data_IF_551906268667
#
_entry.id   IF_551906268667
#
_cell.length_a   1.000
_cell.length_b   1.000
_cell.length_c   1.000
_cell.angle_alpha   90.00
_cell.angle_beta   90.00
_cell.angle_gamma   90.00
#
_symmetry.space_group_name_H-M   'P 1'
#
loop_
_entity.id
_entity.type
_entity.pdbx_description
1 polymer ?
#
# COMPACT_ATOMS: atom_id res chain seq x y z
N UNK A 1 16.70 11.65 19.15
CA UNK A 1 15.65 11.24 18.43
C UNK A 1 14.97 12.48 17.56
N UNK A 2 15.17 12.63 16.76
CA UNK A 2 14.60 13.45 15.77
C UNK A 2 12.86 13.97 15.51
N UNK A 3 11.96 14.65 15.77
CA UNK A 3 11.15 14.56 15.73
C UNK A 3 10.36 13.73 14.03
N UNK A 4 9.68 13.20 13.66
CA UNK A 4 9.13 13.55 12.71
C UNK A 4 8.80 14.08 11.72
N UNK A 5 9.34 14.60 11.17
CA UNK A 5 9.19 16.18 10.09
C UNK A 5 7.78 15.65 9.51
N UNK A 6 6.70 16.23 9.35
CA UNK A 6 4.83 15.85 9.04
C UNK A 6 5.10 16.83 7.98
N UNK A 7 5.72 16.33 6.77
CA UNK A 7 5.65 16.73 5.14
C UNK A 7 4.88 16.20 4.56
N UNK A 8 4.34 14.52 4.63
CA UNK A 8 3.49 13.96 3.81
C UNK A 8 2.03 14.69 3.91
N UNK A 9 1.70 15.05 2.08
CA UNK A 9 0.49 14.92 1.69
C UNK A 9 -0.36 14.02 1.55
N UNK A 10 -2.21 13.73 2.08
CA UNK A 10 -3.22 13.03 1.62
C UNK A 10 -2.45 12.29 0.39
N UNK A 11 -2.19 13.05 -0.44
CA UNK A 11 -2.05 12.25 -1.78
C UNK A 11 -0.67 11.19 -1.94
N UNK A 12 -0.15 11.86 -1.57
CA UNK A 12 1.68 11.27 -1.18
C UNK A 12 1.01 9.35 -0.96
N UNK A 13 -0.07 9.71 0.81
CA UNK A 13 0.19 8.48 1.48
C UNK A 13 -1.22 7.89 0.55
N UNK A 14 -2.25 8.49 0.22
CA UNK A 14 -3.19 7.30 -0.10
C UNK A 14 -2.38 6.57 -1.61
N UNK A 15 -1.33 6.76 -2.40
CA UNK A 15 -0.70 6.73 -4.05
C UNK A 15 0.31 5.54 -2.76
N UNK A 16 0.98 5.85 -1.66
CA UNK A 16 1.64 4.98 -1.60
C UNK A 16 1.14 3.61 -1.16
N UNK A 17 0.09 3.63 -0.37
CA UNK A 17 -0.86 2.74 0.46
C UNK A 17 -1.52 1.72 -1.30
N UNK A 18 -2.27 2.86 -2.02
CA UNK A 18 -2.56 2.16 -3.66
C UNK A 18 -1.30 1.00 -4.18
N UNK A 19 -0.27 1.61 -3.98
CA UNK A 19 1.15 1.02 -4.55
C UNK A 19 1.33 -0.67 -3.95
N UNK A 20 1.48 -0.01 -2.43
CA UNK A 20 1.62 -1.38 -2.24
C UNK A 20 0.52 -2.49 -2.18
N UNK A 21 -0.32 -2.28 -2.05
CA UNK A 21 -1.43 -3.26 -2.90
C UNK A 21 -1.59 -3.80 -4.02
N UNK A 22 -1.00 -3.21 -4.83
CA UNK A 22 -0.79 -3.40 -6.41
C UNK A 22 0.51 -4.65 -6.50
N UNK A 23 0.47 -5.77 -6.20
CA UNK A 23 1.26 -7.14 -5.99
C UNK A 23 1.19 -8.21 -7.23
N UNK A 24 2.00 -9.30 -7.45
CA UNK A 24 1.90 -10.45 -8.30
C UNK A 24 0.33 -10.84 -8.12
N UNK A 25 -0.76 -10.76 -6.87
CA UNK A 25 -1.74 -10.75 -6.94
C UNK A 25 -2.28 -10.29 -7.99
N UNK A 26 -2.65 -8.96 -8.29
CA UNK A 26 -3.12 -8.60 -9.60
C UNK A 26 -2.92 -9.45 -10.81
N UNK A 27 -1.84 -9.93 -11.01
CA UNK A 27 -1.87 -11.18 -12.61
C UNK A 27 -2.74 -12.12 -11.92
N UNK A 28 -2.97 -12.92 -11.19
CA UNK A 28 -3.17 -14.23 -10.52
C UNK A 28 -5.40 -14.22 -9.70
N UNK A 29 -5.19 -13.27 -9.71
CA UNK A 29 -6.54 -12.61 -8.85
C UNK A 29 -7.72 -13.53 -9.79
N UNK A 30 -8.23 -12.91 -11.30
CA UNK A 30 -8.98 -13.34 -11.73
C UNK A 30 -8.94 -15.49 -11.34
N UNK A 31 -8.05 -15.91 -11.95
CA UNK A 31 -7.58 -17.45 -11.66
C UNK A 31 -8.18 -17.81 -10.55
N UNK A 32 -7.40 -17.12 -9.34
CA UNK A 32 -7.62 -17.53 -7.66
C UNK A 32 -8.99 -17.42 -7.34
N UNK A 33 -9.80 -16.45 -8.14
CA UNK A 33 -11.18 -16.41 -7.68
C UNK A 33 -12.23 -17.37 -8.37
N UNK A 34 -12.03 -17.55 -9.58
CA UNK A 34 -12.83 -18.92 -10.26
C UNK A 34 -12.75 -19.78 -9.80
N UNK A 35 -11.32 -20.30 -9.49
CA UNK A 35 -10.78 -21.72 -8.88
C UNK A 35 -11.72 -22.19 -7.67
N UNK A 36 -11.00 -20.85 -6.20
CA UNK A 36 -12.37 -20.97 -5.43
C UNK A 36 -13.80 -21.18 -5.97
N UNK A 37 -14.19 -19.87 -6.45
CA UNK A 37 -16.25 -19.46 -6.59
C UNK A 37 -15.76 -20.65 -7.36
N UNK A 38 -15.98 -21.73 -8.11
CA UNK A 38 -16.31 -21.88 -9.34
C UNK A 38 -17.60 -21.87 -10.20
N UNK A 39 -17.86 -19.85 -10.34
CA UNK A 39 -18.67 -19.22 -10.93
C UNK A 39 -18.05 -18.31 -11.41
N UNK A 40 -18.11 -17.79 -12.69
CA UNK A 40 -18.29 -16.44 -13.23
C UNK A 40 -18.44 -15.07 -12.96
N UNK A 41 -19.44 -15.19 -11.41
CA UNK A 41 -19.65 -14.37 -10.83
C UNK A 41 -18.77 -13.68 -9.59
N UNK A 42 -17.70 -13.92 -9.99
CA UNK A 42 -16.50 -13.84 -8.66
C UNK A 42 -16.00 -12.46 -8.77
N UNK A 43 -16.61 -11.42 -10.10
CA UNK A 43 -16.57 -9.70 -9.17
C UNK A 43 -17.23 -9.49 -8.60
N UNK A 44 -18.85 -10.29 -8.05
CA UNK A 44 -19.75 -9.87 -6.94
C UNK A 44 -18.91 -10.09 -5.66
N UNK A 45 -17.94 -11.47 -5.45
CA UNK A 45 -17.21 -11.96 -4.30
C UNK A 45 -16.20 -10.56 -3.88
N UNK A 46 -15.42 -10.10 -5.17
CA UNK A 46 -14.61 -8.81 -5.19
C UNK A 46 -15.06 -7.68 -4.47
N UNK A 47 -16.64 -6.95 -4.52
CA UNK A 47 -16.76 -5.98 -4.18
C UNK A 47 -17.29 -6.59 -2.99
N UNK A 48 -17.76 -7.51 -1.89
CA UNK A 48 -17.86 -7.83 -0.85
C UNK A 48 -16.42 -7.57 -0.08
N UNK A 49 -15.52 -8.01 -0.87
CA UNK A 49 -13.98 -8.03 -0.09
C UNK A 49 -13.57 -6.37 0.08
N UNK A 50 -14.01 -5.78 -0.75
CA UNK A 50 -14.10 -4.68 -0.42
C UNK A 50 -14.53 -3.50 0.53
N UNK A 51 -15.73 -4.23 0.58
CA UNK A 51 -16.55 -3.47 2.06
C UNK A 51 -15.68 -4.05 3.22
N UNK A 52 -15.80 -5.61 3.42
CA UNK A 52 -14.46 -5.72 4.32
C UNK A 52 -13.09 -5.09 4.41
N UNK A 53 -12.43 -4.98 3.62
CA UNK A 53 -11.57 -4.04 3.51
C UNK A 53 -11.75 -2.35 3.93
N UNK A 54 -12.63 -2.12 3.53
CA UNK A 54 -13.25 -0.93 3.95
C UNK A 54 -13.40 -0.44 5.79
N UNK A 55 -14.31 -1.78 6.34
CA UNK A 55 -13.94 -1.79 7.44
C UNK A 55 -13.44 -1.69 8.08
N UNK A 56 -12.28 -2.33 7.60
CA UNK A 56 -10.92 -2.63 8.73
C UNK A 56 -9.69 -1.63 8.61
N UNK A 57 -10.02 -0.61 7.59
CA UNK A 57 -9.37 0.46 7.02
C UNK A 57 -9.86 1.64 8.56
N UNK A 58 -11.60 1.48 8.44
CA UNK A 58 -12.27 2.37 9.53
C UNK A 58 -11.06 1.92 10.92
N UNK A 59 -11.01 1.05 11.35
CA UNK A 59 -10.24 0.70 12.58
C UNK A 59 -8.54 1.03 12.39
N UNK A 60 -7.93 0.39 11.16
CA UNK A 60 -6.58 0.96 11.10
C UNK A 60 -6.22 2.50 10.96
N UNK A 61 -7.17 3.22 10.41
CA UNK A 61 -7.38 4.58 10.15
C UNK A 61 -7.57 5.19 11.51
N UNK A 62 -7.82 4.35 12.38
CA UNK A 62 -7.74 5.71 14.21
C UNK A 62 -6.53 5.27 14.69
N UNK A 63 -5.65 4.90 14.38
CA UNK A 63 -4.37 4.66 15.04
C UNK A 63 -3.72 5.92 14.87
N UNK A 64 -3.56 6.49 13.75
CA UNK A 64 -2.59 8.07 13.36
C UNK A 64 -3.48 9.23 14.18
N UNK A 65 -4.51 9.25 14.24
CA UNK A 65 -5.22 9.85 14.98
C UNK A 65 -4.87 9.67 16.46
N UNK A 66 -5.30 8.57 16.82
CA UNK A 66 -4.84 8.40 18.56
C UNK A 66 -3.91 8.57 19.16
N UNK A 67 -2.29 7.98 18.02
CA UNK A 67 -1.08 8.19 18.25
C UNK A 67 -0.21 9.06 17.39
N UNK A 68 -0.56 10.30 17.62
CA UNK A 68 0.35 12.06 17.20
C UNK A 68 1.55 11.56 16.48
N UNK A 69 2.22 11.39 15.82
CA UNK A 69 3.59 11.10 15.76
C UNK A 69 4.46 10.29 15.74
N UNK A 70 3.55 8.84 16.08
CA UNK A 70 3.92 7.66 16.93
C UNK A 70 3.53 6.43 15.94
N UNK A 71 3.94 6.05 15.30
CA UNK A 71 4.42 5.06 14.28
C UNK A 71 3.47 3.49 14.87
N UNK A 72 3.21 2.67 14.42
CA UNK A 72 3.11 1.15 14.37
C UNK A 72 4.11 0.56 15.35
N UNK A 73 5.33 0.98 15.30
CA UNK A 73 6.74 0.10 15.99
C UNK A 73 7.05 0.50 17.25
N UNK A 74 6.09 2.57 17.51
CA UNK A 74 6.00 2.87 18.93
C UNK A 74 5.16 3.02 19.81
N UNK A 75 3.67 3.25 19.01
CA UNK A 75 2.29 2.95 19.75
C UNK A 75 2.37 1.56 19.84
N UNK A 76 2.77 0.62 19.40
CA UNK A 76 2.43 -0.78 20.24
C UNK A 76 2.78 -1.44 21.48
N UNK A 77 4.43 -0.84 21.55
CA UNK A 77 4.85 -1.15 23.16
C UNK A 77 4.03 -0.08 23.77
N UNK A 78 3.29 1.00 24.04
CA UNK A 78 2.92 1.91 24.34
C UNK A 78 1.78 1.63 25.04
N UNK A 79 1.00 0.70 24.14
CA UNK A 79 -0.03 0.20 24.57
C UNK A 79 -0.05 -1.37 25.20
N UNK A 80 0.75 -2.44 24.92
CA UNK A 80 0.34 -3.75 25.32
C UNK A 80 1.66 -4.01 26.30
N UNK A 81 3.19 -2.47 26.60
CA UNK A 81 4.13 -2.87 27.38
C UNK A 81 5.17 -3.04 26.43
N UNK A 82 6.35 -3.38 27.02
CA UNK A 82 7.48 -3.67 26.31
C UNK A 82 8.18 -4.95 25.75
N UNK A 83 7.85 -6.07 26.37
CA UNK A 83 7.83 -7.76 26.23
C UNK A 83 6.84 -7.87 25.07
N UNK A 84 5.54 -7.41 25.28
CA UNK A 84 4.65 -8.39 24.15
C UNK A 84 4.76 -7.28 23.52
N UNK A 85 4.93 -5.52 23.42
CA UNK A 85 4.52 -5.18 22.20
C UNK A 85 6.84 -5.27 21.31
N UNK A 86 7.46 -5.63 21.93
CA UNK A 86 8.85 -6.48 20.79
C UNK A 86 8.79 -7.78 20.19
N UNK A 87 7.63 -8.37 21.03
CA UNK A 87 7.22 -9.84 20.02
C UNK A 87 6.40 -9.40 19.12
N UNK A 88 5.38 -8.23 18.97
CA UNK A 88 4.31 -7.96 17.95
C UNK A 88 5.21 -6.83 16.79
N UNK A 89 5.92 -6.34 17.11
CA UNK A 89 6.40 -5.38 16.15
C UNK A 89 7.81 -6.11 15.57
N UNK A 90 8.58 -6.95 16.06
CA UNK A 90 9.47 -7.50 15.33
C UNK A 90 8.83 -8.78 14.67
N UNK A 91 7.44 -9.39 15.52
CA UNK A 91 6.81 -10.02 14.29
C UNK A 91 6.17 -9.67 12.72
N UNK A 92 5.67 -8.08 12.65
CA UNK A 92 5.49 -7.69 12.01
C UNK A 92 6.68 -7.24 11.06
N UNK A 93 7.75 -7.17 11.53
CA UNK A 93 8.60 -6.99 10.71
C UNK A 93 9.05 -8.10 9.83
N UNK A 94 8.96 -9.27 10.36
CA UNK A 94 9.35 -10.64 9.57
C UNK A 94 8.26 -11.11 8.91
N UNK A 95 7.14 -10.47 9.33
CA UNK A 95 5.54 -10.61 7.92
C UNK A 95 6.10 -10.06 6.47
N UNK A 96 6.50 -8.56 7.10
CA UNK A 96 6.97 -7.47 5.93
C UNK A 96 7.97 -7.94 5.45
N UNK A 97 8.68 -8.71 5.70
CA UNK A 97 10.26 -9.15 4.98
C UNK A 97 9.86 -10.20 4.20
N UNK A 98 8.77 -11.37 4.33
CA UNK A 98 8.26 -12.42 4.45
C UNK A 98 7.64 -11.56 3.08
N UNK A 99 6.42 -10.96 3.20
CA UNK A 99 6.01 -10.49 2.34
C UNK A 99 6.93 -10.25 0.57
N UNK A 100 7.77 -9.32 1.17
CA UNK A 100 8.60 -8.76 -0.02
C UNK A 100 9.23 -9.34 -0.39
N UNK A 101 9.60 -10.84 -0.15
CA UNK A 101 10.83 -11.89 -0.55
C UNK A 101 9.83 -13.31 -1.62
N UNK A 102 8.31 -12.44 -1.20
CA UNK A 102 7.11 -13.37 -1.99
C UNK A 102 6.98 -12.63 -2.93
N UNK A 103 7.32 -11.36 -3.09
CA UNK A 103 6.70 -10.53 -4.13
C UNK A 103 8.06 -10.78 -5.51
N UNK A 104 8.98 -10.32 -4.43
CA UNK A 104 10.34 -10.86 -5.31
C UNK A 104 10.67 -12.32 -5.82
N UNK A 105 10.75 -13.11 -5.43
CA UNK A 105 10.12 -14.47 -6.11
C UNK A 105 9.62 -14.56 -7.22
N UNK A 106 8.14 -14.03 -6.85
CA UNK A 106 7.26 -14.37 -7.94
C UNK A 106 7.33 -13.29 -9.01
N UNK A 107 7.19 -11.98 -8.82
CA UNK A 107 7.95 -11.25 -10.13
C UNK A 107 9.01 -12.01 -10.82
N UNK A 108 10.54 -12.24 -9.87
CA UNK A 108 11.53 -12.78 -10.75
C UNK A 108 11.07 -14.06 -11.60
N UNK A 109 10.14 -14.88 -11.15
CA UNK A 109 9.35 -16.46 -12.14
C UNK A 109 8.30 -15.65 -13.00
N UNK A 110 7.93 -14.48 -13.13
CA UNK A 110 6.93 -13.72 -14.15
C UNK A 110 8.16 -13.07 -15.11
N UNK A 111 8.87 -12.65 -14.79
CA UNK A 111 10.16 -11.97 -16.04
C UNK A 111 10.93 -12.98 -16.49
N UNK A 112 11.10 -14.30 -15.40
CA UNK A 112 11.69 -15.25 -16.12
C UNK A 112 11.32 -15.73 -17.24
N UNK A 113 9.50 -16.34 -17.09
CA UNK A 113 8.68 -17.03 -17.86
C UNK A 113 8.12 -16.56 -19.06
N UNK A 114 8.16 -15.16 -18.75
CA UNK A 114 7.09 -14.27 -19.77
C UNK A 114 8.92 -13.26 -21.09
N UNK A 115 9.71 -12.78 -20.46
CA UNK A 115 11.13 -11.90 -20.79
C UNK A 115 12.07 -12.41 -21.01
N UNK A 116 12.99 -13.41 -19.94
CA UNK A 116 13.98 -13.58 -19.90
C UNK A 116 14.50 -15.15 -19.75
N UNK A 117 13.87 -16.24 -20.40
CA UNK A 117 13.83 -17.70 -20.07
C UNK A 117 15.14 -18.13 -19.82
N UNK A 118 16.26 -17.43 -20.35
CA UNK A 118 17.72 -17.80 -19.72
C UNK A 118 18.42 -17.93 -18.92
N UNK A 119 17.60 -16.52 -18.04
CA UNK A 119 17.75 -15.62 -17.21
C UNK A 119 17.28 -16.57 -15.86
N UNK A 120 18.15 -17.07 -14.75
CA UNK A 120 17.91 -17.50 -13.60
C UNK A 120 17.40 -16.20 -12.99
N UNK A 121 16.04 -17.14 -12.03
CA UNK A 121 15.44 -16.27 -10.97
C UNK A 121 16.51 -15.41 -10.37
N UNK A 122 17.01 -16.32 -9.42
CA UNK A 122 18.18 -16.04 -8.24
C UNK A 122 19.26 -14.32 -8.73
N UNK A 123 19.46 -14.23 -10.12
CA UNK A 123 19.67 -13.06 -10.61
C UNK A 123 18.84 -12.06 -10.68
N UNK A 124 17.64 -12.42 -11.67
CA UNK A 124 16.49 -11.32 -11.68
C UNK A 124 16.39 -10.78 -10.00
N UNK A 125 16.02 -11.55 -9.47
CA UNK A 125 15.85 -11.18 -7.88
C UNK A 125 16.78 -10.01 -7.31
N UNK A 126 18.27 -10.86 -7.49
CA UNK A 126 19.36 -9.94 -6.78
C UNK A 126 19.75 -8.62 -7.76
N UNK A 127 19.30 -8.43 -8.78
CA UNK A 127 19.31 -7.13 -9.56
C UNK A 127 18.10 -5.88 -8.60
N UNK A 128 16.85 -6.77 -9.00
CA UNK A 128 16.05 -5.78 -8.57
C UNK A 128 16.18 -5.46 -6.22
N UNK A 129 16.51 -6.05 -5.90
CA UNK A 129 17.22 -6.04 -4.61
C UNK A 129 18.08 -4.89 -4.74
N UNK A 130 19.23 -5.19 -5.23
CA UNK A 130 20.49 -3.95 -5.16
C UNK A 130 19.29 -2.63 -5.74
N UNK A 131 19.13 -2.34 -6.83
CA UNK A 131 18.05 -1.30 -7.02
C UNK A 131 17.40 -0.60 -6.11
N UNK A 132 16.74 -1.35 -5.18
CA UNK A 132 15.54 -1.32 -4.28
C UNK A 132 16.61 -0.82 -3.07
N UNK A 133 17.62 -1.51 -2.65
CA UNK A 133 18.37 -0.51 -1.43
C UNK A 133 18.76 0.30 -1.50
N UNK A 134 19.24 1.19 -3.00
CA UNK A 134 19.94 2.14 -3.62
C UNK A 134 18.31 3.21 -3.36
N UNK A 135 17.01 2.94 -3.44
CA UNK A 135 16.29 3.43 -2.65
C UNK A 135 16.13 4.00 -2.07
N UNK A 136 15.83 3.20 -1.36
CA UNK A 136 15.44 2.59 0.38
C UNK A 136 16.93 3.40 1.48
N UNK A 137 17.71 3.90 0.62
CA UNK A 137 18.82 4.62 1.58
C UNK A 137 18.57 6.05 1.24
N UNK A 138 17.91 6.21 0.58
CA UNK A 138 17.49 7.66 0.13
C UNK A 138 16.76 8.41 0.92
N UNK A 139 15.99 7.27 1.92
CA UNK A 139 15.16 7.06 3.10
C UNK A 139 13.72 7.26 2.31
N UNK A 140 13.04 7.94 3.51
CA UNK A 140 11.29 8.19 3.24
C UNK A 140 10.44 8.57 1.62
N UNK A 141 11.43 9.99 1.37
CA UNK A 141 10.94 10.55 0.68
C UNK A 141 10.86 10.06 -0.78
N UNK A 142 12.22 9.62 -1.10
CA UNK A 142 12.49 8.76 -2.31
C UNK A 142 11.91 7.23 -2.56
N UNK A 143 11.42 6.84 -1.85
CA UNK A 143 10.47 6.08 -1.65
C UNK A 143 9.28 6.07 -2.05
N UNK A 144 8.65 7.22 -1.18
CA UNK A 144 7.33 7.63 -1.35
C UNK A 144 7.08 8.31 -2.91
N UNK A 145 8.19 9.28 -3.28
CA UNK A 145 8.42 9.60 -4.60
C UNK A 145 7.93 8.84 -6.27
N UNK A 146 9.18 7.88 -5.92
CA UNK A 146 8.80 6.47 -6.85
C UNK A 146 7.32 6.03 -7.08
N UNK A 147 6.63 6.33 -5.69
CA UNK A 147 4.87 5.52 -6.16
C UNK A 147 4.46 6.62 -6.93
N UNK A 148 4.14 7.74 -6.40
CA UNK A 148 3.53 8.77 -7.44
C UNK A 148 3.95 8.65 -8.38
N UNK A 149 5.19 8.12 -8.93
CA UNK A 149 5.49 8.51 -10.48
C UNK A 149 4.85 7.14 -10.59
N UNK A 150 5.12 5.53 -10.54
CA UNK A 150 4.76 4.47 -10.53
C UNK A 150 3.40 4.52 -11.23
N UNK A 151 2.48 4.43 -10.02
CA UNK A 151 1.43 4.02 -9.76
C UNK A 151 -0.29 4.88 -10.28
N UNK A 152 0.74 6.15 -11.14
CA UNK A 152 -0.53 6.33 -11.84
C UNK A 152 -0.49 5.82 -13.55
N UNK A 153 1.09 5.37 -14.10
CA UNK A 153 1.31 4.83 -15.34
C UNK A 153 0.50 3.43 -15.34
N UNK A 154 0.30 2.64 -14.09
CA UNK A 154 0.09 1.45 -14.06
C UNK A 154 -1.33 1.58 -14.38
N UNK A 155 -2.06 2.42 -13.67
CA UNK A 155 -3.36 2.20 -13.77
C UNK A 155 -3.56 2.73 -15.04
N UNK A 156 -3.03 4.17 -16.13
CA UNK A 156 -3.19 4.25 -17.07
C UNK A 156 -3.17 3.12 -18.24
N UNK A 157 -2.13 2.22 -17.99
CA UNK A 157 -1.71 1.12 -18.82
C UNK A 157 -2.80 0.12 -18.35
N UNK A 158 -3.64 -0.53 -17.38
CA UNK A 158 -4.36 -1.34 -17.32
C UNK A 158 -5.65 -1.05 -17.91
N UNK A 159 -6.12 0.89 -17.50
CA UNK A 159 -7.33 1.05 -18.88
C UNK A 159 -7.15 1.06 -19.67
N UNK A 160 -6.45 1.50 -20.54
CA UNK A 160 -5.55 1.02 -22.04
C UNK A 160 -5.81 -0.56 -22.93
N UNK A 161 -5.07 -1.47 -21.96
CA UNK A 161 -5.21 -2.82 -22.47
C UNK A 161 -7.52 -2.88 -22.54
N UNK A 162 -7.47 -2.19 -21.37
CA UNK A 162 -8.96 -3.03 -21.41
C UNK A 162 -9.98 -2.42 -22.77
N UNK A 163 -9.60 -1.16 -23.09
CA UNK A 163 -10.43 -0.42 -24.26
C UNK A 163 -9.47 -0.98 -25.11
N UNK A 164 -8.51 -1.46 -25.54
CA UNK A 164 -8.13 -2.46 -26.94
C UNK A 164 -8.63 -4.05 -27.18
N UNK A 165 -8.86 -4.34 -25.72
CA UNK A 165 -9.84 -5.97 -26.05
C UNK A 165 -10.88 -5.74 -25.58
N UNK A 166 -11.59 -4.83 -25.93
CA UNK A 166 -13.38 -4.75 -25.58
C UNK A 166 -13.78 -5.24 -27.09
N UNK A 167 -13.28 -5.21 -28.30
CA UNK A 167 -14.25 -5.79 -29.45
C UNK A 167 -13.57 -7.36 -29.06
N UNK A 168 -12.85 -7.98 -28.31
CA UNK A 168 -12.59 -9.46 -28.38
C UNK A 168 -13.48 -10.21 -26.91
N UNK A 169 -14.40 -9.55 -26.58
CA UNK A 169 -15.02 -10.01 -24.90
C UNK A 169 -16.50 -10.09 -25.62
N UNK A 170 -16.54 -11.85 -25.05
CA UNK A 170 -18.09 -11.70 -25.02
C UNK A 170 -18.89 -11.87 -23.82
N UNK A 171 -20.43 -10.90 -23.89
CA UNK A 171 -20.70 -10.91 -22.33
C UNK A 171 -21.84 -11.81 -22.08
N UNK A 172 -22.01 -13.01 -23.11
CA UNK A 172 -22.73 -14.27 -22.60
C UNK A 172 -21.53 -15.08 -21.56
N UNK A 173 -20.57 -14.63 -21.30
CA UNK A 173 -19.40 -15.71 -20.33
C UNK A 173 -19.95 -15.01 -18.60
N UNK A 174 -20.34 -14.25 -18.60
CA UNK A 174 -21.04 -13.46 -17.55
C UNK A 174 -22.14 -13.72 -17.51
N UNK A 175 -23.46 -14.42 -18.34
CA UNK A 175 -24.39 -14.77 -17.81
C UNK A 175 -24.71 -16.41 -18.19
N UNK A 176 -25.80 -16.75 -17.25
CA UNK A 176 -26.32 -16.24 -16.16
C UNK A 176 -25.75 -15.74 -14.95
N UNK A 177 -26.04 -14.61 -14.57
CA UNK A 177 -25.75 -13.64 -12.98
C UNK A 177 -26.17 -14.54 -11.94
N UNK A 178 -25.63 -14.97 -11.04
CA UNK A 178 -25.75 -15.69 -10.20
C UNK A 178 -26.54 -17.40 -10.32
N UNK A 179 -26.12 -17.89 -11.31
CA UNK A 179 -26.44 -18.64 -12.16
C UNK A 179 -26.26 -20.33 -10.94
N UNK A 180 -24.81 -20.16 -10.14
CA UNK A 180 -24.90 -21.32 -9.08
C UNK A 180 -25.36 -20.85 -7.76
N UNK A 181 -26.26 -19.62 -7.80
CA UNK A 181 -26.05 -18.99 -6.38
C UNK A 181 -25.21 -17.89 -5.81
N UNK A 182 -26.17 -17.76 -4.26
CA UNK A 182 -24.85 -16.90 -3.85
C UNK A 182 -23.55 -17.55 -3.01
N UNK A 183 -24.06 -18.72 -2.23
CA UNK A 183 -23.07 -19.86 -1.53
C UNK A 183 -21.62 -19.48 -2.57
N UNK A 184 -21.48 -19.71 -3.82
CA UNK A 184 -19.81 -19.74 -4.43
C UNK A 184 -19.32 -18.78 -4.67
N UNK A 185 -20.04 -17.41 -4.54
CA UNK A 185 -19.87 -16.01 -4.30
C UNK A 185 -19.23 -16.11 -3.05
N UNK A 186 -19.81 -16.25 -1.81
CA UNK A 186 -19.15 -16.08 -0.57
C UNK A 186 -18.51 -16.57 -0.31
N UNK A 187 -17.94 -18.09 -1.24
CA UNK A 187 -16.72 -18.87 -0.48
C UNK A 187 -15.53 -18.46 -0.98
N UNK A 188 -15.17 -17.23 -2.19
CA UNK A 188 -14.71 -16.37 -2.30
C UNK A 188 -14.01 -15.06 -2.03
N UNK A 189 -15.52 -14.96 -1.17
CA UNK A 189 -14.85 -13.51 -0.38
C UNK A 189 -13.08 -13.82 0.30
N UNK A 190 -12.89 -14.51 0.58
CA UNK A 190 -11.40 -14.46 1.65
C UNK A 190 -10.51 -14.32 0.74
N UNK A 191 -10.57 -14.73 -0.39
CA UNK A 191 -9.76 -14.78 -1.40
C UNK A 191 -9.50 -12.78 -1.91
N UNK A 192 -10.31 -12.39 -1.66
CA UNK A 192 -10.69 -10.87 -2.00
C UNK A 192 -9.87 -9.97 -0.93
N UNK A 193 -10.32 -10.68 0.20
CA UNK A 193 -9.50 -9.90 1.47
C UNK A 193 -7.91 -10.55 1.63
N UNK A 194 -7.53 -10.94 1.04
CA UNK A 194 -5.97 -10.97 0.86
C UNK A 194 -5.48 -10.02 -0.28
N UNK A 195 -6.62 -9.85 -1.56
CA UNK A 195 -6.02 -8.81 -2.33
C UNK A 195 -6.10 -7.32 -1.65
N UNK A 196 -6.30 -6.97 -0.90
CA UNK A 196 -6.21 -5.93 -0.33
C UNK A 196 -5.11 -5.83 1.25
N UNK A 197 -4.15 -6.30 1.16
CA UNK A 197 -2.84 -6.41 1.93
C UNK A 197 -2.13 -5.35 1.37
N UNK A 198 -1.61 -4.73 2.12
CA UNK A 198 -0.74 -3.53 2.06
C UNK A 198 -1.51 -1.89 2.53
N UNK A 199 -2.69 -2.05 2.76
CA UNK A 199 -3.77 -0.91 3.15
C UNK A 199 -3.04 -0.34 4.92
N UNK A 200 -2.55 -1.27 5.33
CA UNK A 200 -2.40 -1.51 6.62
C UNK A 200 -0.84 -0.56 7.20
N UNK A 201 -0.30 -0.41 6.48
CA UNK A 201 0.77 0.60 6.18
C UNK A 201 1.07 2.13 6.46
N UNK A 202 -0.61 1.99 6.51
CA UNK A 202 -1.47 3.37 7.06
C UNK A 202 -1.01 3.43 8.83
N UNK A 203 -0.76 2.80 9.14
CA UNK A 203 -0.62 2.84 10.88
C UNK A 203 1.58 3.45 10.93
N UNK A 204 1.90 3.12 9.67
CA UNK A 204 3.35 3.78 9.63
C UNK A 204 2.92 5.17 9.21
N UNK A 205 2.90 5.14 7.94
CA UNK A 205 2.84 6.47 6.82
C UNK A 205 1.90 7.46 7.69
N UNK A 206 1.05 7.26 8.43
CA UNK A 206 0.04 8.09 8.92
C UNK A 206 0.47 8.81 9.91
N UNK A 207 1.86 8.19 10.34
CA UNK A 207 2.24 9.04 11.52
C UNK A 207 3.29 10.20 11.14
N UNK A 208 3.68 10.23 9.96
CA UNK A 208 4.55 11.32 9.09
C UNK A 208 3.27 12.17 8.39
N UNK A 209 2.14 11.74 8.79
CA UNK A 209 1.16 12.76 7.65
C UNK A 209 0.79 14.55 8.40
N UNK A 210 1.20 15.44 7.47
CA UNK A 210 0.48 16.76 7.84
C UNK A 210 -0.69 16.83 8.48
N UNK A 211 -1.60 16.03 7.84
CA UNK A 211 -2.70 15.81 8.51
C UNK A 211 -3.57 14.51 9.19
N UNK A 212 -3.52 14.08 9.71
CA UNK A 212 -3.19 12.82 10.25
C UNK A 212 -5.02 12.48 10.57
N UNK A 213 -5.57 13.46 10.59
CA UNK A 213 -7.10 13.11 10.44
C UNK A 213 -7.81 12.42 9.22
N UNK A 214 -6.38 12.99 7.97
CA UNK A 214 -7.05 12.50 6.95
C UNK A 214 -6.37 10.63 6.17
N UNK A 215 -5.69 10.29 7.39
CA UNK A 215 -5.55 8.90 7.13
C UNK A 215 -6.31 7.98 6.74
N UNK A 216 -7.52 7.56 7.61
CA UNK A 216 -8.20 7.20 7.37
C UNK A 216 -8.88 7.48 5.41
N UNK A 217 -9.16 8.52 5.32
CA UNK A 217 -9.05 9.24 3.93
C UNK A 217 -8.26 8.63 2.72
N UNK A 218 -7.20 8.55 2.87
CA UNK A 218 -5.97 8.04 1.92
C UNK A 218 -6.41 6.50 2.21
N UNK A 219 -6.06 5.81 3.30
CA UNK A 219 -6.77 4.58 3.16
C UNK A 219 -7.86 3.93 2.54
N UNK A 220 -9.03 4.55 2.59
CA UNK A 220 -10.20 4.34 1.57
C UNK A 220 -9.94 4.66 0.35
N UNK A 221 -9.67 5.91 0.10
CA UNK A 221 -9.20 6.28 -1.22
C UNK A 221 -8.60 5.05 -2.07
N UNK A 222 -7.09 4.38 -0.88
CA UNK A 222 -6.26 3.61 -1.60
C UNK A 222 -6.79 2.06 -2.23
N UNK A 223 -8.00 1.34 -1.23
CA UNK A 223 -9.12 0.50 -1.39
C UNK A 223 -9.98 0.26 -2.50
N UNK A 224 -10.25 1.54 -2.38
CA UNK A 224 -11.58 2.04 -3.64
C UNK A 224 -10.64 1.99 -5.19
N UNK A 225 -9.65 2.57 -5.17
CA UNK A 225 -8.94 2.75 -6.26
C UNK A 225 -8.15 1.33 -6.71
N UNK A 226 -7.46 0.65 -5.84
CA UNK A 226 -6.88 -0.59 -5.92
C UNK A 226 -7.95 -1.74 -6.63
N UNK A 227 -8.96 -1.53 -5.80
CA UNK A 227 -10.35 -2.68 -5.79
C UNK A 227 -11.31 -2.40 -7.26
N UNK A 228 -11.00 -1.49 -7.71
CA UNK A 228 -11.59 -0.46 -8.64
C UNK A 228 -10.91 -1.38 -10.09
N UNK A 229 -9.70 -1.34 -9.74
CA UNK A 229 -8.64 -1.63 -10.79
C UNK A 229 -8.64 -3.54 -10.83
N UNK A 230 -9.01 -3.81 -9.78
CA UNK A 230 -9.53 -5.76 -9.52
C UNK A 230 -10.56 -5.77 -10.45
N UNK A 231 -11.65 -5.32 -10.37
CA UNK A 231 -12.88 -5.05 -10.22
C UNK A 231 -13.01 -5.66 -12.26
N UNK A 232 -12.27 -4.38 -12.41
CA UNK A 232 -12.11 -4.45 -14.12
C UNK A 232 -11.66 -5.34 -14.45
N UNK A 233 -10.29 -5.45 -13.99
CA UNK A 233 -9.43 -6.77 -14.82
C UNK A 233 -10.34 -7.83 -14.24
N UNK A 234 -10.99 -8.45 -13.24
CA UNK A 234 -11.42 -9.34 -13.04
C UNK A 234 -12.85 -9.79 -14.03
N UNK A 235 -13.75 -8.80 -14.55
CA UNK A 235 -14.59 -9.07 -15.28
C UNK A 235 -13.78 -9.19 -16.49
N UNK A 236 -13.24 -8.44 -17.30
CA UNK A 236 -12.49 -8.31 -18.40
C UNK A 236 -11.65 -10.10 -18.28
N UNK A 237 -11.69 -10.21 -17.71
CA UNK A 237 -10.61 -11.83 -17.89
C UNK A 237 -11.86 -12.74 -17.50
N UNK A 238 -12.80 -12.72 -17.23
CA UNK A 238 -14.58 -13.71 -17.07
C UNK A 238 -15.05 -13.35 -18.81
N UNK A 239 -14.79 -12.10 -19.49
CA UNK A 239 -15.49 -12.02 -20.11
C UNK A 239 -14.75 -12.33 -22.09
N UNK A 240 -13.63 -12.40 -21.75
CA UNK A 240 -12.49 -12.87 -22.93
C UNK A 240 -12.27 -14.35 -22.56
N UNK A 241 -12.48 -14.73 -21.06
CA UNK A 241 -11.97 -16.31 -21.09
C UNK A 241 -13.38 -17.30 -20.35
N UNK A 242 -13.60 -18.02 -21.03
CA UNK A 242 -14.90 -18.75 -20.32
C UNK A 242 -14.27 -19.54 -18.71
N UNK A 243 -15.23 -19.85 -18.06
CA UNK A 243 -14.59 -20.41 -16.29
C UNK A 243 -14.21 -21.61 -16.28
N UNK A 244 -13.94 -22.59 -17.51
CA UNK A 244 -13.16 -23.53 -17.45
C UNK A 244 -11.92 -23.16 -17.87
N UNK A 245 -11.70 -22.13 -19.12
CA UNK A 245 -10.24 -21.99 -19.47
C UNK A 245 -9.72 -20.90 -18.11
N UNK A 246 -10.49 -20.45 -17.88
CA UNK A 246 -9.48 -18.79 -17.01
C UNK A 246 -8.97 -19.85 -15.37
N UNK A 247 -9.38 -20.69 -15.23
CA UNK A 247 -8.66 -21.67 -14.29
C UNK A 247 -7.31 -22.13 -14.84
N UNK A 248 -7.17 -22.32 -16.07
CA UNK A 248 -5.57 -23.38 -16.75
C UNK A 248 -4.70 -21.83 -16.68
N UNK A 249 -5.02 -20.82 -16.82
CA UNK A 249 -4.70 -20.09 -17.49
C UNK A 249 -3.65 -19.08 -15.87
N UNK A 250 -2.26 -19.40 -15.91
CA UNK A 250 -1.43 -18.87 -14.93
C UNK A 250 -1.40 -17.05 -14.55
N UNK A 251 -1.57 -16.41 -15.25
CA UNK A 251 -1.53 -15.49 -15.07
C UNK A 251 -2.94 -14.56 -16.68
N UNK A 252 -3.74 -14.42 -16.40
CA UNK A 252 -5.02 -14.24 -17.08
C UNK A 252 -4.71 -12.78 -17.41
N UNK A 253 -4.19 -12.28 -16.51
CA UNK A 253 -4.18 -10.41 -16.83
C UNK A 253 -3.17 -10.07 -18.13
N UNK A 254 -1.86 -11.22 -17.92
CA UNK A 254 -0.45 -11.25 -18.59
C UNK A 254 -1.54 -11.84 -20.02
N UNK A 255 -2.05 -12.69 -20.37
CA UNK A 255 -2.54 -13.15 -21.25
C UNK A 255 -3.89 -12.28 -21.87
N UNK A 256 -4.71 -11.79 -21.27
CA UNK A 256 -5.15 -10.26 -21.91
C UNK A 256 -4.45 -9.22 -22.46
N UNK A 257 -3.30 -9.29 -21.92
CA UNK A 257 -2.46 -8.27 -22.75
C UNK A 257 -1.79 -8.67 -23.92
N UNK A 258 -1.81 -10.06 -24.31
CA UNK A 258 -1.27 -10.59 -25.50
C UNK A 258 -2.13 -10.79 -26.37
N UNK A 259 -3.11 -10.51 -26.28
CA UNK A 259 -4.74 -9.94 -27.28
C UNK A 259 -4.59 -8.72 -27.62
N UNK A 260 -3.94 -8.25 -27.34
CA UNK A 260 -4.10 -6.79 -27.85
C UNK A 260 -3.11 -6.41 -28.94
N UNK A 261 -4.13 -6.08 -30.07
CA UNK A 261 -3.73 -5.69 -31.21
C UNK A 261 -4.14 -4.51 -31.80
N UNK A 262 -3.05 -3.31 -31.62
CA UNK A 262 -2.72 -1.48 -32.16
C UNK A 262 -3.32 -1.92 -33.85
N UNK A 263 -3.90 -1.32 -34.07
CA UNK A 263 -4.31 -0.41 -35.72
C UNK A 263 -2.75 -0.29 -35.71
N UNK A 264 -2.98 -0.60 -37.53
CA UNK A 264 -0.83 0.01 -37.70
C UNK A 264 0.15 -0.93 -37.16
N UNK A 265 -0.02 -1.86 -36.55
CA UNK A 265 1.13 -2.83 -36.56
C UNK A 265 2.24 -1.97 -35.63
N UNK A 266 2.34 -1.26 -35.30
CA UNK A 266 3.34 -0.42 -34.58
C UNK A 266 3.59 -1.09 -32.83
N UNK A 267 2.84 -1.64 -32.14
CA UNK A 267 3.10 -2.27 -31.06
C UNK A 267 2.63 -3.27 -31.26
N UNK A 268 3.21 -4.62 -31.94
CA UNK A 268 2.94 -5.77 -31.76
C UNK A 268 3.36 -6.70 -30.33
N UNK A 269 4.22 -5.96 -29.55
CA UNK A 269 4.12 -6.97 -28.32
C UNK A 269 3.97 -5.74 -27.32
N UNK A 270 2.53 -5.85 -26.84
CA UNK A 270 1.94 -5.04 -25.61
C UNK A 270 2.24 -5.87 -24.38
N UNK A 271 2.27 -7.14 -24.27
CA UNK A 271 2.69 -7.51 -23.02
C UNK A 271 3.72 -7.52 -22.31
N UNK A 272 4.83 -7.42 -23.69
CA UNK A 272 6.10 -6.92 -23.24
C UNK A 272 6.10 -5.60 -22.88
N UNK A 273 5.42 -4.69 -22.99
CA UNK A 273 5.39 -3.25 -22.43
C UNK A 273 4.65 -3.22 -20.99
N UNK A 274 3.41 -3.76 -20.63
CA UNK A 274 2.52 -4.13 -19.88
C UNK A 274 3.77 -4.62 -19.17
N UNK A 275 4.14 -5.62 -19.01
CA UNK A 275 5.04 -6.49 -17.62
C UNK A 275 6.15 -5.56 -17.46
N UNK A 276 6.79 -4.96 -18.32
CA UNK A 276 7.90 -3.69 -18.10
C UNK A 276 7.23 -2.78 -17.00
N UNK A 277 6.41 -2.07 -17.05
CA UNK A 277 5.52 -1.25 -16.02
C UNK A 277 5.08 -2.18 -14.94
N UNK A 278 4.42 -3.27 -15.42
CA UNK A 278 4.66 -3.64 -13.81
C UNK A 278 5.62 -4.21 -12.98
N UNK A 279 6.24 -4.42 -13.57
CA UNK A 279 7.67 -5.17 -13.06
C UNK A 279 8.15 -3.48 -12.27
N UNK A 280 8.11 -2.60 -12.54
CA UNK A 280 8.33 -1.08 -12.10
C UNK A 280 7.39 -1.07 -10.73
N UNK A 281 6.04 -1.14 -10.78
CA UNK A 281 4.88 -1.20 -9.89
C UNK A 281 5.70 -2.28 -8.78
N UNK A 282 5.73 -3.40 -9.35
CA UNK A 282 6.59 -4.80 -7.86
C UNK A 282 7.64 -4.16 -7.04
N UNK A 283 8.54 -3.47 -7.86
CA UNK A 283 10.16 -2.75 -7.64
C UNK A 283 9.46 -1.95 -6.46
N UNK A 284 8.44 -1.33 -6.43
CA UNK A 284 8.00 -0.05 -5.94
C UNK A 284 7.39 -0.93 -4.71
N UNK A 285 6.68 -1.64 -4.52
CA UNK A 285 6.06 -2.26 -3.37
C UNK A 285 7.39 -3.37 -3.19
N UNK A 286 8.38 -3.62 -2.89
CA UNK A 286 9.33 -4.51 -2.68
C UNK A 286 10.28 -3.08 -2.11
N UNK A 287 9.92 -1.82 -2.95
CA UNK A 287 11.28 -0.47 -1.79
C UNK A 287 10.46 -0.22 -0.67
N UNK A 288 8.96 -0.24 -1.11
CA UNK A 288 8.66 0.22 0.73
C UNK A 288 8.45 -0.70 1.62
N UNK A 289 8.03 -1.94 1.32
CA UNK A 289 8.27 -2.69 2.38
C UNK A 289 9.65 -3.48 2.70
N UNK A 290 10.63 -3.15 1.85
CA UNK A 290 12.05 -3.08 2.59
C UNK A 290 12.55 -1.83 3.60
N UNK A 291 12.15 -0.38 3.16
CA UNK A 291 11.76 0.81 3.71
C UNK A 291 11.64 0.57 5.20
N UNK A 292 9.90 -0.03 5.20
CA UNK A 292 9.29 -0.25 6.66
C UNK A 292 10.01 -1.33 7.37
N UNK A 293 10.55 -2.53 6.77
CA UNK A 293 11.37 -3.54 7.55
C UNK A 293 12.65 -2.92 8.23
N UNK A 294 13.54 -1.95 7.61
CA UNK A 294 14.85 -1.32 8.00
C UNK A 294 14.05 0.09 9.04
N UNK A 295 12.81 0.86 8.72
CA UNK A 295 12.65 1.40 9.65
C UNK A 295 12.26 1.29 11.03
N UNK A 296 12.15 -0.12 11.00
CA UNK A 296 11.17 -1.03 12.03
C UNK A 296 12.37 -1.64 12.83
N UNK A 297 13.86 -2.35 12.05
CA UNK A 297 14.72 -2.52 12.91
C UNK A 297 15.08 -1.11 13.24
N UNK A 298 15.45 0.06 13.03
CA UNK A 298 15.56 1.36 13.44
C UNK A 298 15.22 1.98 14.74
N UNK A 299 13.73 1.80 14.68
CA UNK A 299 12.75 1.97 15.84
C UNK A 299 13.32 0.94 17.49
N UNK A 300 13.40 -0.06 16.78
CA UNK A 300 13.71 -1.27 17.80
C UNK A 300 15.22 -1.75 18.67
N UNK A 301 16.09 -1.17 17.54
CA UNK A 301 17.05 -1.48 17.58
C UNK A 301 18.64 0.34 17.80
N UNK A 302 17.51 1.07 17.41
CA UNK A 302 18.53 2.01 17.08
C UNK A 302 19.51 2.44 15.92
N UNK A 303 19.49 1.22 15.42
CA UNK A 303 20.41 1.08 14.05
C UNK A 303 20.10 1.93 12.98
N UNK A 304 20.55 3.01 12.49
CA UNK A 304 20.26 4.26 11.33
C UNK A 304 20.14 2.85 10.09
N UNK A 305 18.59 3.43 9.98
CA UNK A 305 18.32 2.83 8.84
C UNK A 305 18.65 2.73 7.39
N UNK A 306 19.60 3.64 6.65
CA UNK A 306 20.97 3.72 6.02
C UNK A 306 21.58 2.38 5.75
N UNK A 307 21.94 2.23 7.15
CA UNK A 307 23.17 1.25 6.98
C UNK A 307 22.50 -0.40 7.60
N UNK A 308 21.23 -0.03 8.25
CA UNK A 308 20.76 -1.35 8.63
C UNK A 308 19.86 -2.36 7.38
N UNK A 309 19.58 -1.33 6.44
CA UNK A 309 18.54 -1.97 4.87
C UNK A 309 19.90 -3.10 4.57
N UNK A 310 20.83 -3.03 4.83
CA UNK A 310 21.91 -3.88 3.88
C UNK A 310 22.10 -5.18 4.60
N UNK A 311 21.89 -4.93 5.95
CA UNK A 311 21.46 -6.66 6.68
C UNK A 311 20.39 -7.32 5.89
N UNK A 312 19.32 -6.63 6.42
CA UNK A 312 18.38 -7.54 5.33
C UNK A 312 17.83 -7.95 4.12
N UNK A 313 18.79 -7.93 3.25
CA UNK A 313 19.27 -8.13 2.05
C UNK A 313 19.37 -9.75 1.86
N UNK A 314 20.46 -10.18 2.65
CA UNK A 314 20.19 -11.89 2.85
C UNK A 314 19.38 -12.56 3.24
N UNK A 315 18.55 -11.78 5.00
CA UNK A 315 17.29 -12.33 4.96
C UNK A 315 16.44 -12.85 4.07
N UNK A 316 15.90 -11.34 2.84
CA UNK A 316 14.60 -11.22 1.93
C UNK A 316 15.28 -12.48 0.62
N UNK A 317 16.80 -12.77 0.54
CA UNK A 317 17.17 -13.23 -0.61
C UNK A 317 16.77 -15.11 0.18
N UNK A 318 17.24 -15.20 1.06
CA UNK A 318 16.95 -16.76 1.77
C UNK A 318 15.74 -17.81 1.78
N UNK A 319 14.66 -16.16 2.64
CA UNK A 319 13.60 -16.44 1.97
C UNK A 319 13.16 -16.53 0.56
N UNK A 320 12.74 -15.37 -0.67
CA UNK A 320 12.70 -15.73 -1.70
C UNK A 320 13.47 -17.18 -2.69
N UNK A 321 14.34 -17.67 -2.04
CA UNK A 321 15.13 -18.83 -2.72
C UNK A 321 14.70 -19.87 -1.58
N UNK A 322 13.94 -19.63 -0.91
CA UNK A 322 13.51 -20.89 -0.19
C UNK A 322 12.46 -21.90 -1.08
N UNK A 323 11.48 -21.37 -1.74
CA UNK A 323 10.81 -22.16 -2.69
C UNK A 323 11.36 -22.77 -3.56
N UNK A 324 11.35 -24.30 -3.85
CA UNK A 324 12.34 -24.90 -5.28
C UNK A 324 11.33 -24.71 -6.50
N UNK A 325 10.10 -24.98 -6.50
CA UNK A 325 9.40 -24.66 -7.60
C UNK A 325 7.99 -23.86 -7.71
N UNK A 326 7.26 -23.41 -8.09
CA UNK A 326 6.52 -22.54 -8.76
C UNK A 326 5.28 -22.74 -7.28
N UNK A 327 4.56 -24.05 -7.02
CA UNK A 327 4.16 -24.45 -6.00
C UNK A 327 4.14 -24.48 -5.10
N UNK A 328 5.60 -24.09 -4.60
CA UNK A 328 5.54 -23.38 -3.34
C UNK A 328 6.01 -22.15 -3.36
N UNK A 329 6.35 -21.60 -3.99
CA UNK A 329 6.21 -20.22 -3.98
C UNK A 329 4.48 -19.72 -3.76
N UNK A 330 3.16 -20.45 -4.55
CA UNK A 330 2.31 -20.08 -4.41
C UNK A 330 1.86 -20.63 -2.77
N UNK A 331 2.11 -21.64 -2.32
CA UNK A 331 2.05 -22.25 -0.73
C UNK A 331 2.42 -21.35 0.36
N UNK A 332 3.49 -20.72 0.02
CA UNK A 332 4.40 -19.65 0.79
C UNK A 332 3.61 -18.31 0.77
N UNK A 333 2.76 -17.91 -0.19
CA UNK A 333 1.94 -16.86 -0.73
C UNK A 333 1.46 -16.84 0.46
N UNK A 334 -0.14 -18.21 0.27
CA UNK A 334 -0.75 -18.11 0.75
C UNK A 334 -0.13 -18.17 2.55
N UNK A 335 0.29 -18.78 3.09
CA UNK A 335 1.05 -18.54 4.45
C UNK A 335 1.26 -16.91 4.97
N UNK A 336 2.08 -16.34 3.97
CA UNK A 336 2.02 -15.04 4.03
C UNK A 336 1.12 -13.75 4.12
N UNK A 337 -0.21 -14.65 3.35
CA UNK A 337 -1.47 -13.69 3.20
C UNK A 337 -2.24 -14.15 4.72
N UNK A 338 -1.93 -15.23 5.00
CA UNK A 338 -2.82 -15.59 6.22
C UNK A 338 -2.20 -14.75 7.60
N UNK A 339 -0.99 -14.78 7.62
CA UNK A 339 -0.21 -13.64 8.45
C UNK A 339 -0.85 -12.45 8.19
N UNK A 340 -0.31 -12.18 6.77
CA UNK A 340 -1.09 -10.71 7.06
C UNK A 340 -2.34 -10.08 7.22
N UNK A 341 -3.37 -11.40 7.43
CA UNK A 341 -4.87 -11.41 7.76
C UNK A 341 -4.64 -10.82 9.14
N UNK A 342 -3.77 -11.54 9.63
CA UNK A 342 -3.78 -11.50 11.49
C UNK A 342 -3.24 -9.99 11.94
N UNK A 343 -2.37 -9.85 11.27
CA UNK A 343 -1.48 -8.31 11.67
C UNK A 343 -2.47 -7.35 10.99
N UNK A 344 -3.52 -7.36 10.15
CA UNK A 344 -4.38 -6.10 9.42
C UNK A 344 -6.09 -6.08 10.22
N UNK A 345 -6.03 -7.38 10.34
CA UNK A 345 -7.37 -7.60 11.06
C UNK A 345 -7.29 -7.98 12.90
N UNK A 346 -7.00 -8.86 13.07
CA UNK A 346 -6.58 -8.97 14.39
C UNK A 346 -5.86 -8.12 15.27
N UNK A 347 -4.48 -8.50 15.33
CA UNK A 347 -3.72 -7.51 15.61
C UNK A 347 -3.50 -5.73 16.12
N UNK A 348 -4.36 -5.33 15.46
CA UNK A 348 -5.53 -3.92 15.64
C UNK A 348 -6.83 -3.90 16.40
N UNK A 349 -7.43 -4.95 16.03
CA UNK A 349 -8.76 -4.91 16.93
C UNK A 349 -8.48 -5.24 18.24
N UNK A 350 -7.25 -6.33 18.53
CA UNK A 350 -6.95 -6.55 20.23
C UNK A 350 -5.86 -4.72 20.64
N UNK A 351 -5.19 -4.54 19.77
CA UNK A 351 -4.45 -3.24 20.15
C UNK A 351 -5.75 -1.66 20.80
N UNK A 352 -6.75 -1.93 19.58
CA UNK A 352 -7.93 -0.91 20.27
C UNK A 352 -8.48 -1.61 21.23
N UNK A 353 -8.70 -2.26 21.51
CA UNK A 353 -9.65 -2.88 23.01
C UNK A 353 -8.32 -2.87 23.95
N UNK A 354 -7.02 -3.37 23.85
CA UNK A 354 -6.53 -3.13 24.88
C UNK A 354 -5.90 -1.16 25.08
N UNK A 355 -6.02 -0.40 23.99
CA UNK A 355 -5.96 0.74 24.36
C UNK A 355 -7.49 1.63 25.10
N UNK A 356 -8.13 1.34 24.81
CA UNK A 356 -9.57 1.67 25.44
C UNK A 356 -9.45 1.50 26.60
N UNK A 357 -9.40 -0.11 27.13
CA UNK A 357 -9.14 -0.09 28.81
C UNK A 357 -8.10 0.39 29.55
N UNK A 358 -6.96 0.36 29.10
CA UNK A 358 -5.70 0.88 29.67
C UNK A 358 -5.58 2.57 29.33
N UNK A 359 -6.98 3.57 28.51
CA UNK A 359 -7.38 4.60 28.87
C UNK A 359 -5.62 5.61 27.88
N UNK A 360 -5.41 4.56 27.24
CA UNK A 360 -3.95 5.20 26.33
C UNK A 360 -4.59 5.95 24.68
N UNK A 361 -4.05 6.88 24.41
CA UNK A 361 -4.62 7.36 23.06
C UNK A 361 -5.52 9.00 23.14
N UNK A 362 -6.22 8.24 23.98
CA UNK A 362 -7.23 9.89 24.59
C UNK A 362 -6.45 10.98 25.33
N UNK A 363 -5.90 10.52 25.96
CA UNK A 363 -5.00 12.17 26.89
C UNK A 363 -4.17 12.19 26.08
N UNK A 364 -3.47 11.96 24.83
CA UNK A 364 -2.41 12.17 23.93
C UNK A 364 -3.22 13.80 22.83
N UNK A 365 -4.54 13.48 22.84
CA UNK A 365 -5.25 14.34 21.66
C UNK A 365 -5.92 15.38 22.74
N UNK A 366 -6.16 15.01 23.83
CA UNK A 366 -6.65 15.73 24.69
C UNK A 366 -5.60 17.17 24.84
N UNK A 367 -4.83 16.42 25.20
CA UNK A 367 -3.45 17.27 26.24
C UNK A 367 -3.20 18.62 25.11
N UNK A 368 -3.38 18.06 23.85
CA UNK A 368 -2.75 18.82 22.19
C UNK A 368 -3.59 19.60 21.97
N UNK A 369 -5.27 19.43 22.02
CA UNK A 369 -6.36 20.37 21.90
C UNK A 369 -5.91 21.82 22.75
N UNK A 370 -5.64 21.57 23.97
CA UNK A 370 -5.54 22.54 25.01
C UNK A 370 -3.93 23.24 24.07
N UNK A 371 -2.87 22.67 23.87
CA UNK A 371 -2.10 23.60 23.55
C UNK A 371 -2.24 24.38 21.90
N UNK A 372 -3.42 23.81 21.33
CA UNK A 372 -3.15 24.52 19.75
C UNK A 372 -4.16 25.48 20.25
N UNK A 373 -5.33 25.51 21.13
CA UNK A 373 -6.00 26.58 21.97
C UNK A 373 -5.21 27.70 22.36
N UNK A 374 -4.33 27.55 23.22
CA UNK A 374 -3.32 28.40 23.93
C UNK A 374 -2.35 28.89 23.25
N UNK A 375 -2.11 28.14 21.70
CA UNK A 375 -0.80 29.09 20.86
C UNK A 375 -1.54 29.88 19.71
N UNK A 376 -3.01 30.00 19.71
CA UNK A 376 -4.18 30.78 19.01
C UNK A 376 -4.27 31.25 19.62
N UNK A 377 -4.93 31.36 20.84
CA UNK A 377 -5.38 32.46 22.03
C UNK A 377 -3.78 33.08 22.21
N UNK A 378 -2.90 32.98 22.22
CA UNK A 378 -1.34 33.92 22.75
C UNK A 378 -1.22 34.93 21.38
N UNK A 379 -0.87 33.92 20.17
CA UNK A 379 -0.94 35.05 19.18
C UNK A 379 -2.14 35.96 18.74
N UNK A 380 -3.19 35.84 19.06
CA UNK A 380 -4.00 36.96 19.15
C UNK A 380 -4.29 37.97 20.07
N UNK A 381 -3.69 37.03 21.36
CA UNK A 381 -3.33 38.45 22.32
C UNK A 381 -1.81 39.62 21.84
N UNK A 382 -0.96 38.66 21.42
CA UNK A 382 0.01 39.52 20.80
C UNK A 382 -0.17 40.88 19.77
N UNK A 383 -1.06 40.08 18.22
CA UNK A 383 -1.77 41.05 17.40
C UNK A 383 -2.53 42.28 18.17
N UNK A 384 -2.99 42.19 19.30
CA UNK A 384 -4.03 42.76 20.39
C UNK A 384 -2.91 43.90 21.04
N UNK A 385 -2.01 43.34 21.30
CA UNK A 385 -1.11 44.59 21.98
C UNK A 385 -0.46 44.77 21.13
N UNK A 386 0.50 44.51 19.90
CA UNK A 386 0.48 45.36 18.89
C UNK A 386 -0.32 46.57 18.12
N UNK A 387 -1.62 45.51 17.97
CA UNK A 387 -2.59 46.85 17.68
C UNK A 387 -3.38 48.08 18.81
N UNK A 388 -2.75 47.83 20.18
CA UNK A 388 -2.79 48.63 21.16
C UNK A 388 -1.63 49.58 21.63
N UNK A 389 -0.15 49.60 20.73
CA UNK A 389 0.83 50.00 20.56
C UNK A 389 0.81 51.32 19.45
N UNK A 390 0.04 51.28 18.71
CA UNK A 390 0.12 52.33 17.44
C UNK A 390 -1.42 53.19 17.58
N UNK A 391 -1.30 53.81 18.41
CA UNK A 391 -1.53 55.41 18.69
C UNK A 391 -0.77 56.22 18.19
N UNK A 392 -1.04 57.30 17.53
CA UNK A 392 -0.15 58.18 17.48
C UNK A 392 -0.25 59.58 18.50
N UNK A 393 0.31 59.84 19.43
CA UNK A 393 -0.06 61.08 19.72
C UNK A 393 0.78 62.26 18.65
N UNK A 394 -0.32 62.78 18.50
CA UNK A 394 -0.09 64.74 17.82
C UNK A 394 0.85 64.87 16.61
N UNK A 395 -0.14 65.31 15.63
CA UNK A 395 0.07 66.38 15.51
C UNK A 395 0.35 67.50 15.76
N UNK A 396 0.64 68.70 14.96
CA UNK A 396 1.45 69.70 15.06
C UNK A 396 3.14 69.72 15.32
N UNK A 397 4.33 70.12 14.62
CA UNK A 397 5.19 70.98 14.80
C UNK A 397 5.89 70.79 13.14
N UNK A 398 6.46 71.94 12.76
CA UNK A 398 7.60 72.76 12.11
C UNK A 398 7.36 72.01 10.66
N UNK A 399 6.67 72.53 9.80
CA UNK A 399 6.93 72.73 8.20
C UNK A 399 7.42 74.34 8.38
N UNK A 400 8.50 74.11 9.00
CA UNK A 400 9.51 75.79 8.89
C UNK A 400 11.02 75.68 8.72
N UNK A 401 11.59 75.29 7.87
CA UNK A 401 12.95 75.45 7.49
C UNK A 401 13.16 75.11 5.98
N UNK A 402 12.47 75.82 4.76
CA UNK A 402 13.16 76.71 3.32
C UNK A 402 14.53 77.63 3.86
N UNK A 403 15.39 77.18 3.15
CA UNK A 403 16.84 78.25 3.26
C UNK A 403 17.97 77.46 4.03
N UNK A 404 18.51 76.60 3.68
CA UNK A 404 20.03 77.29 3.45
C UNK A 404 20.88 76.18 2.53
#
# INVERSE_FOLDING_TARGET
MQQPNRDLQFNQVFITLASAMIGVRLLVLPRTLTEEAGTPDIWISNILGMLIGITTAGLVGLFPRMFREKDFFQFVPMIVGRIPGYVLTTGYILYVLSFISNELRSTAEVIQFYLMHRTPVTVIALVMLLTAIYLVKGGMHPVVYIQQMFFPIIVVVILLLMVFVWNKTDFQNLRPVLGEGFLPVLKAVPETAFAVLGFEMIMIFGAYMKHPKEALKSAVCAILSVNLLNILVVVFAVLMFDGQTLKTILYPVVEIAKEVEVPGGFLERLESVFLTIWVMTIFSTIAIGLFIASHGVEQLYGMEQSKNVVFLVPVVTLVALWPKNLADVFDMGTVVENVGIFFVGTVPAVLFLAAKLRGVGQSSAAKSATKGSNGQGRSKRIDRISKQAVQPENEEETMQCSER
#
